data_IF_681515113275
#
_entry.id   IF_681515113275
#
_cell.length_a   1.000
_cell.length_b   1.000
_cell.length_c   1.000
_cell.angle_alpha   90.00
_cell.angle_beta   90.00
_cell.angle_gamma   90.00
#
_symmetry.space_group_name_H-M   'P 1'
#
loop_
_entity.id
_entity.type
_entity.pdbx_description
1 polymer ?
#
# COMPACT_ATOMS: atom_id res chain seq x y z
N UNK A 1 7.43 -15.02 14.91
CA UNK A 1 9.19 -15.44 14.26
C UNK A 1 8.18 -16.33 13.19
N UNK A 2 7.42 -16.38 12.09
CA UNK A 2 7.63 -17.62 11.17
C UNK A 2 8.60 -17.68 10.28
N UNK A 3 9.25 -18.33 9.95
CA UNK A 3 10.62 -18.44 9.07
C UNK A 3 9.53 -18.28 8.39
N UNK A 4 10.36 -17.69 6.76
CA UNK A 4 9.86 -18.03 5.63
C UNK A 4 10.05 -19.40 5.18
N UNK A 5 9.25 -20.56 4.37
CA UNK A 5 9.71 -21.73 3.40
C UNK A 5 10.62 -21.33 2.50
N UNK A 6 11.38 -22.32 1.96
CA UNK A 6 12.18 -21.68 0.81
C UNK A 6 11.48 -21.64 -0.60
N UNK A 7 10.27 -22.05 -0.64
CA UNK A 7 8.70 -21.61 -1.82
C UNK A 7 8.66 -20.02 -1.73
N UNK A 8 7.65 -19.85 -0.21
CA UNK A 8 7.79 -18.41 -0.33
C UNK A 8 8.73 -17.45 -0.61
N UNK A 9 10.14 -17.54 0.13
CA UNK A 9 11.15 -17.26 -0.05
C UNK A 9 11.17 -16.52 -1.86
N UNK A 10 11.37 -17.92 -2.50
CA UNK A 10 11.90 -17.74 -4.10
C UNK A 10 10.44 -16.57 -4.68
N UNK A 11 9.03 -17.24 -4.34
CA UNK A 11 8.54 -16.29 -4.53
C UNK A 11 8.73 -14.56 -4.45
N UNK A 12 8.87 -14.09 -3.35
CA UNK A 12 9.36 -13.12 -2.63
C UNK A 12 10.54 -12.38 -3.65
N UNK A 13 11.28 -13.16 -4.24
CA UNK A 13 12.68 -12.85 -4.75
C UNK A 13 12.08 -12.66 -6.33
N UNK A 14 10.92 -13.67 -6.74
CA UNK A 14 10.81 -13.52 -8.27
C UNK A 14 9.92 -11.50 -8.18
N UNK A 15 9.10 -11.01 -6.95
CA UNK A 15 8.57 -10.70 -6.97
C UNK A 15 9.03 -9.05 -6.75
N UNK A 16 10.17 -8.79 -6.06
CA UNK A 16 11.15 -7.91 -5.76
C UNK A 16 12.05 -7.78 -7.03
N UNK A 17 12.64 -9.11 -7.91
CA UNK A 17 12.92 -8.03 -9.23
C UNK A 17 11.92 -7.67 -10.00
N UNK A 18 10.48 -8.39 -9.89
CA UNK A 18 9.67 -7.26 -10.78
C UNK A 18 9.55 -5.75 -10.49
N UNK A 19 9.13 -5.90 -9.21
CA UNK A 19 9.32 -4.47 -8.53
C UNK A 19 10.77 -3.24 -9.24
N UNK A 20 11.82 -3.96 -9.46
CA UNK A 20 12.74 -3.25 -9.60
C UNK A 20 12.53 -2.68 -11.03
N UNK A 21 12.00 -3.47 -11.93
CA UNK A 21 11.49 -2.67 -13.31
C UNK A 21 10.67 -1.71 -13.09
N UNK A 22 9.71 -1.37 -11.84
CA UNK A 22 8.93 -0.13 -11.76
C UNK A 22 9.35 1.02 -11.66
N UNK A 23 9.12 1.79 -12.49
CA UNK A 23 9.32 3.73 -12.94
C UNK A 23 8.35 4.25 -13.25
N UNK A 24 7.64 4.79 -12.62
CA UNK A 24 6.55 5.62 -12.66
C UNK A 24 6.68 6.99 -11.60
N UNK A 25 6.16 8.35 -11.77
CA UNK A 25 6.23 9.54 -10.84
C UNK A 25 5.44 9.10 -9.35
N UNK A 26 4.66 8.12 -9.72
CA UNK A 26 3.63 8.51 -8.88
C UNK A 26 3.77 6.83 -7.77
N UNK A 27 4.72 6.58 -8.05
CA UNK A 27 5.48 4.87 -7.58
C UNK A 27 6.73 5.45 -6.78
N UNK A 28 6.86 5.16 -5.54
CA UNK A 28 8.46 5.35 -5.27
C UNK A 28 9.33 4.15 -5.64
N UNK A 29 10.62 4.64 -6.11
CA UNK A 29 11.58 3.77 -7.09
C UNK A 29 12.16 2.68 -5.87
N UNK A 30 11.85 1.46 -6.33
CA UNK A 30 12.50 0.57 -5.67
C UNK A 30 14.03 -0.01 -6.57
N UNK A 31 15.09 0.01 -6.11
CA UNK A 31 16.46 0.19 -6.66
C UNK A 31 17.08 -1.42 -6.82
N UNK A 32 16.96 -2.00 -5.14
CA UNK A 32 17.30 -3.19 -5.14
C UNK A 32 17.17 -4.13 -3.90
N UNK A 33 17.85 -5.11 -4.17
CA UNK A 33 17.01 -5.95 -2.46
C UNK A 33 18.33 -7.40 -2.57
N UNK A 34 18.49 -7.73 -1.06
CA UNK A 34 19.46 -8.51 -1.15
C UNK A 34 19.19 -8.98 0.43
N UNK A 35 19.88 -10.43 1.05
CA UNK A 35 19.61 -11.35 1.97
C UNK A 35 20.95 -10.51 2.87
N UNK A 36 20.56 -10.14 3.96
CA UNK A 36 21.33 -10.03 4.96
C UNK A 36 21.63 -10.89 6.24
N UNK A 37 22.43 -11.31 7.00
CA UNK A 37 22.41 -11.74 8.36
C UNK A 37 22.43 -10.30 9.44
N UNK A 38 20.68 -10.18 9.63
CA UNK A 38 20.70 -9.29 11.04
C UNK A 38 20.75 -10.17 12.10
N UNK A 39 21.58 -9.88 13.31
CA UNK A 39 21.68 -10.31 14.71
C UNK A 39 21.31 -11.66 14.82
N UNK A 40 22.00 -12.41 13.90
CA UNK A 40 21.83 -14.04 13.74
C UNK A 40 20.66 -14.18 13.26
N UNK A 41 19.67 -13.67 12.89
CA UNK A 41 18.70 -14.10 11.94
C UNK A 41 18.46 -13.35 10.54
N UNK A 42 18.21 -14.29 9.59
CA UNK A 42 18.52 -13.85 8.11
C UNK A 42 17.41 -13.39 8.33
N UNK A 43 17.22 -11.63 7.09
CA UNK A 43 16.33 -10.44 7.02
C UNK A 43 16.55 -10.05 5.46
N UNK A 44 15.82 -9.86 4.69
CA UNK A 44 15.42 -8.58 3.46
C UNK A 44 15.56 -7.58 3.80
N UNK A 45 17.24 -7.14 2.79
CA UNK A 45 16.74 -5.26 2.71
C UNK A 45 16.27 -4.93 1.51
N UNK A 46 15.75 -4.15 1.59
CA UNK A 46 15.21 -3.05 0.06
C UNK A 46 15.73 -2.10 0.39
N UNK A 47 16.04 -1.63 -0.93
CA UNK A 47 16.41 -0.45 -1.34
C UNK A 47 15.64 0.36 -1.87
N UNK A 48 15.17 1.85 -1.24
CA UNK A 48 14.32 2.29 -2.14
C UNK A 48 14.26 3.95 -2.05
N UNK A 49 13.69 4.70 -3.08
CA UNK A 49 14.01 6.44 -3.11
C UNK A 49 13.40 6.84 -1.33
N UNK A 50 14.24 7.46 -0.95
CA UNK A 50 14.01 8.01 0.13
C UNK A 50 13.57 8.89 0.01
N UNK A 51 12.23 9.08 0.78
CA UNK A 51 11.22 9.93 0.90
C UNK A 51 11.04 11.16 2.23
N UNK A 52 11.55 12.11 1.95
CA UNK A 52 11.91 12.89 3.17
C UNK A 52 10.81 13.87 4.25
N UNK A 53 9.81 13.93 3.00
CA UNK A 53 8.73 15.20 3.91
C UNK A 53 7.47 13.66 4.44
N UNK A 54 7.28 12.56 4.55
CA UNK A 54 6.85 11.96 5.47
C UNK A 54 5.75 11.47 4.74
N UNK A 55 4.57 10.90 4.96
CA UNK A 55 3.72 10.35 4.95
C UNK A 55 2.45 11.03 4.58
N UNK A 56 1.62 10.81 3.93
CA UNK A 56 -0.07 11.68 4.10
C UNK A 56 -0.30 11.18 5.14
N UNK A 57 -0.41 10.48 6.08
CA UNK A 57 -1.40 10.24 7.23
C UNK A 57 -0.40 11.46 8.40
N UNK A 58 1.18 11.40 8.16
CA UNK A 58 1.63 12.59 8.67
C UNK A 58 1.68 13.78 8.32
N UNK A 59 1.33 14.05 7.32
CA UNK A 59 0.77 15.35 6.82
C UNK A 59 -0.99 15.99 7.41
N UNK A 60 -2.01 14.62 7.34
CA UNK A 60 -2.86 15.23 7.66
C UNK A 60 -2.88 15.16 9.35
N UNK A 61 -2.21 14.61 10.12
CA UNK A 61 -1.93 14.58 11.62
C UNK A 61 -1.22 16.16 11.78
N UNK A 62 -0.51 16.89 10.83
CA UNK A 62 0.34 18.21 10.87
C UNK A 62 -0.62 19.27 10.49
N UNK A 63 -1.29 19.01 9.23
CA UNK A 63 -2.30 19.61 8.87
C UNK A 63 -3.89 19.45 8.83
N UNK A 64 -4.69 20.16 9.71
CA UNK A 64 -6.02 19.92 9.97
C UNK A 64 -6.97 19.62 9.33
N UNK A 65 -6.71 20.61 8.28
CA UNK A 65 -7.56 20.35 7.07
C UNK A 65 -7.22 20.47 5.68
N UNK A 66 -7.29 19.45 4.52
CA UNK A 66 -7.03 19.12 3.31
C UNK A 66 -7.38 20.72 2.30
N UNK A 67 -6.59 21.19 1.36
CA UNK A 67 -7.26 22.38 0.64
C UNK A 67 -8.09 20.97 -0.57
N UNK A 68 -9.03 22.06 -1.04
CA UNK A 68 -9.63 21.12 -2.30
C UNK A 68 -9.09 20.79 -3.43
N UNK A 69 -7.76 21.86 -3.58
CA UNK A 69 -6.84 21.76 -4.78
C UNK A 69 -5.49 20.73 -4.84
N UNK A 70 -5.60 20.86 -3.51
CA UNK A 70 -4.36 19.90 -3.19
C UNK A 70 -4.75 18.36 -3.31
N UNK A 71 -6.10 18.39 -2.66
CA UNK A 71 -6.72 16.97 -2.56
C UNK A 71 -6.75 16.42 -3.96
N UNK A 72 -7.73 17.02 -4.50
CA UNK A 72 -7.78 16.55 -6.42
C UNK A 72 -6.19 16.73 -7.03
N UNK A 73 -5.67 16.89 -6.54
CA UNK A 73 -3.93 16.52 -7.18
C UNK A 73 -3.85 15.54 -6.63
N UNK A 74 -3.55 15.43 -5.30
CA UNK A 74 -2.35 14.07 -5.19
C UNK A 74 -3.88 12.91 -5.02
N UNK A 75 -4.95 12.62 -5.11
CA UNK A 75 -6.25 11.99 -5.25
C UNK A 75 -5.71 11.13 -6.87
N UNK A 76 -5.80 12.06 -7.63
CA UNK A 76 -5.15 12.04 -9.46
C UNK A 76 -4.00 11.34 -9.64
N UNK A 77 -3.06 11.88 -8.82
CA UNK A 77 -1.67 11.35 -8.71
C UNK A 77 -1.80 9.86 -8.30
N UNK A 78 -2.46 9.49 -7.18
CA UNK A 78 -2.44 8.46 -6.50
C UNK A 78 -2.83 7.34 -7.68
N UNK A 79 -4.68 7.62 -8.23
CA UNK A 79 -4.81 7.03 -9.34
C UNK A 79 -3.99 6.63 -10.26
N UNK A 80 -3.23 8.06 -11.15
CA UNK A 80 -2.53 7.32 -11.79
C UNK A 80 -1.40 6.13 -11.39
N UNK A 81 -0.63 6.38 -10.17
CA UNK A 81 -0.07 5.49 -9.81
C UNK A 81 -0.87 3.88 -9.94
N UNK A 82 -2.03 4.10 -9.30
CA UNK A 82 -2.90 2.17 -9.17
C UNK A 82 -3.01 1.64 -10.56
N UNK A 83 -3.15 3.19 -11.87
CA UNK A 83 -3.36 2.55 -13.04
C UNK A 83 -2.13 2.40 -13.74
N UNK A 84 -1.14 2.76 -13.39
CA UNK A 84 0.33 2.51 -14.12
C UNK A 84 0.40 0.85 -13.65
N UNK A 85 -0.21 0.42 -12.03
CA UNK A 85 0.42 -1.12 -11.61
C UNK A 85 -0.40 -1.98 -12.16
N UNK A 86 -2.00 -1.44 -12.16
CA UNK A 86 -2.71 -2.39 -12.99
C UNK A 86 -2.97 -2.59 -14.31
N UNK A 87 -2.51 -1.79 -15.01
CA UNK A 87 -1.74 -2.23 -16.30
C UNK A 87 -0.41 -2.84 -16.39
N UNK A 88 0.35 -3.34 -15.75
CA UNK A 88 1.39 -4.26 -15.70
C UNK A 88 1.05 -5.89 -16.37
N UNK A 89 1.60 -6.20 -16.97
CA UNK A 89 1.70 -8.28 -17.39
C UNK A 89 2.29 -8.74 -17.00
N UNK A 90 1.97 -9.50 -15.70
CA UNK A 90 0.68 -9.51 -15.26
C UNK A 90 0.04 -8.22 -14.61
N UNK A 91 -0.99 -7.77 -14.14
CA UNK A 91 -1.34 -6.73 -13.50
C UNK A 91 -0.88 -6.86 -12.15
N UNK A 92 -0.48 -5.76 -11.32
CA UNK A 92 0.19 -5.51 -9.54
C UNK A 92 -0.82 -5.16 -9.47
N UNK A 93 -1.25 -5.89 -8.10
CA UNK A 93 -2.16 -5.74 -6.91
C UNK A 93 -1.49 -4.68 -6.17
N UNK A 94 -2.01 -3.77 -5.55
CA UNK A 94 -1.15 -2.86 -3.84
C UNK A 94 -1.42 -3.65 -2.74
N UNK A 95 -2.20 -3.99 -2.41
CA UNK A 95 -3.51 -4.97 -1.23
C UNK A 95 -3.46 -3.71 0.09
N UNK A 96 -2.16 -3.33 0.72
CA UNK A 96 -2.15 -2.62 1.51
C UNK A 96 -2.18 -1.06 1.16
N UNK A 97 -3.08 -0.81 0.21
CA UNK A 97 -3.07 0.93 -0.08
C UNK A 97 -3.30 1.65 0.94
N UNK A 98 -2.90 2.74 1.74
CA UNK A 98 -3.26 3.59 2.77
C UNK A 98 -2.39 4.56 3.31
N UNK A 99 -3.34 5.75 3.73
CA UNK A 99 -2.59 7.15 3.92
C UNK A 99 -0.94 6.88 4.20
N UNK A 100 -0.61 5.86 5.38
CA UNK A 100 0.78 5.35 5.69
C UNK A 100 1.75 4.83 4.79
N UNK A 101 1.25 4.36 3.72
CA UNK A 101 1.80 3.66 2.26
C UNK A 101 2.07 5.01 1.37
N UNK A 102 1.54 5.99 1.57
CA UNK A 102 1.70 7.22 0.69
C UNK A 102 2.34 8.20 0.77
N UNK A 103 3.66 8.36 0.38
CA UNK A 103 4.41 9.29 0.74
C UNK A 103 4.55 10.87 -0.10
N UNK A 104 4.81 12.02 0.10
CA UNK A 104 4.56 13.67 -0.02
C UNK A 104 6.36 13.74 -0.18
N UNK A 105 6.42 14.69 -1.64
CA UNK A 105 8.14 15.20 -1.64
C UNK A 105 7.69 16.34 -1.53
N UNK A 106 6.64 17.27 -0.63
CA UNK A 106 6.66 18.16 0.07
C UNK A 106 5.54 18.62 0.41
N UNK A 107 4.50 19.40 1.08
CA UNK A 107 3.67 20.39 1.24
C UNK A 107 2.68 20.69 -0.28
N UNK A 108 3.44 21.23 -1.62
CA UNK A 108 2.96 21.62 -2.66
C UNK A 108 3.20 20.39 -3.67
N UNK A 109 4.04 19.46 -3.13
CA UNK A 109 4.32 18.43 -4.02
C UNK A 109 3.55 17.27 -4.65
N UNK A 110 4.33 16.49 -5.33
CA UNK A 110 3.56 15.38 -5.73
C UNK A 110 3.62 14.21 -4.71
N UNK A 111 2.88 13.08 -5.05
CA UNK A 111 2.55 11.94 -4.18
C UNK A 111 2.75 10.66 -5.01
N UNK A 112 3.81 9.92 -4.40
CA UNK A 112 4.43 8.41 -4.53
C UNK A 112 3.86 7.12 -3.65
N UNK A 113 3.16 6.35 -4.47
CA UNK A 113 2.83 5.24 -3.91
C UNK A 113 3.76 4.43 -3.56
N UNK A 114 3.99 4.09 -1.86
CA UNK A 114 5.43 3.16 -1.69
C UNK A 114 4.73 2.20 -1.42
N UNK A 115 6.04 1.27 -0.02
CA UNK A 115 5.33 -0.13 0.54
C UNK A 115 5.19 -1.06 -0.78
N UNK A 116 5.17 -1.36 -1.84
CA UNK A 116 4.95 -2.59 -2.52
C UNK A 116 5.17 -4.18 -1.86
N UNK A 117 6.01 -3.71 -0.90
CA UNK A 117 6.77 -5.11 -0.03
C UNK A 117 5.89 -6.53 0.35
N UNK A 118 4.32 -5.60 0.08
CA UNK A 118 3.24 -6.61 0.16
C UNK A 118 2.07 -6.84 -1.50
N UNK A 119 2.81 -5.72 -1.98
CA UNK A 119 1.82 -6.15 -3.63
C UNK A 119 2.70 -7.37 -4.24
N UNK A 120 1.30 -7.90 -4.87
CA UNK A 120 1.90 -9.36 -5.62
C UNK A 120 0.91 -8.90 -6.85
N UNK A 121 1.63 -10.31 -7.57
CA UNK A 121 1.18 -10.47 -8.96
C UNK A 121 -0.47 -10.98 -8.96
N UNK A 122 -1.24 -10.72 -9.37
CA UNK A 122 -2.50 -11.46 -9.63
C UNK A 122 -2.51 -12.91 -9.11
N UNK A 123 -1.88 -13.76 -10.08
CA UNK A 123 -1.69 -15.34 -10.25
C UNK A 123 -0.78 -15.72 -8.62
N UNK A 124 -0.49 -14.94 -7.71
CA UNK A 124 0.47 -15.54 -6.90
C UNK A 124 -0.46 -14.95 -5.30
N UNK A 125 -2.14 -14.23 -5.23
CA UNK A 125 -2.73 -13.89 -4.41
C UNK A 125 -3.49 -14.71 -3.28
N UNK A 126 -3.49 -16.50 -3.83
CA UNK A 126 -3.93 -17.40 -2.95
C UNK A 126 -3.06 -17.48 -1.39
N UNK A 127 -2.39 -16.15 -1.28
CA UNK A 127 -1.77 -16.26 0.06
C UNK A 127 -2.70 -16.03 1.24
N UNK A 128 -2.76 -17.64 2.25
CA UNK A 128 -3.10 -17.37 3.41
C UNK A 128 -3.35 -16.81 4.75
N UNK A 129 -3.25 -15.59 4.62
CA UNK A 129 -3.19 -14.67 5.79
C UNK A 129 -3.69 -13.44 5.71
N UNK A 130 -4.63 -12.92 6.58
CA UNK A 130 -5.26 -11.55 6.53
C UNK A 130 -4.12 -10.60 6.71
N UNK A 131 -3.58 -9.86 5.50
CA UNK A 131 -2.85 -8.64 5.36
C UNK A 131 -3.19 -7.61 5.10
N UNK A 132 -2.92 -6.63 5.25
CA UNK A 132 -3.62 -5.41 5.09
C UNK A 132 -4.07 -4.76 6.72
N UNK A 133 -4.48 -2.81 6.08
CA UNK A 133 -4.94 -2.14 7.44
C UNK A 133 -6.55 -2.59 7.28
N UNK A 134 -7.20 -2.89 8.63
CA UNK A 134 -8.94 -3.52 8.76
C UNK A 134 -9.53 -2.42 7.79
N UNK A 135 -9.18 -1.09 7.86
CA UNK A 135 -9.94 0.13 7.95
C UNK A 135 -9.50 0.56 6.47
N UNK A 136 -8.90 -0.28 5.67
CA UNK A 136 -9.02 0.45 3.96
C UNK A 136 -8.93 -1.07 3.29
N UNK A 137 -8.93 -2.10 4.04
CA UNK A 137 -9.44 -3.63 3.53
C UNK A 137 -10.84 -3.56 2.59
N UNK A 138 -10.81 -4.07 1.77
CA UNK A 138 -12.30 -4.40 1.16
C UNK A 138 -12.91 -5.26 1.38
N UNK A 139 -14.37 -6.08 1.57
CA UNK A 139 -14.75 -7.13 2.44
C UNK A 139 -14.39 -8.73 1.64
N UNK A 140 -13.91 -8.15 0.04
CA UNK A 140 -13.63 -9.49 -0.52
C UNK A 140 -12.29 -10.05 -0.21
N UNK A 141 -11.31 -9.10 0.33
CA UNK A 141 -10.33 -9.57 0.90
C UNK A 141 -10.10 -10.27 2.17
N UNK A 142 -11.60 -11.04 2.25
CA UNK A 142 -11.14 -11.88 3.91
C UNK A 142 -11.55 -13.11 2.74
N UNK A 143 -12.03 -13.40 1.81
CA UNK A 143 -12.25 -14.48 1.34
C UNK A 143 -11.47 -15.42 0.32
N UNK A 144 -10.43 -14.30 0.57
CA UNK A 144 -8.97 -14.78 -0.70
C UNK A 144 -9.05 -14.73 -2.00
N UNK A 145 -10.43 -13.92 -2.63
CA UNK A 145 -10.88 -13.97 -4.03
C UNK A 145 -11.03 -12.74 -4.04
N UNK A 146 -9.88 -12.12 -4.80
CA UNK A 146 -9.92 -10.77 -5.18
C UNK A 146 -9.07 -10.32 -5.98
N UNK A 147 -9.42 -9.14 -6.89
CA UNK A 147 -8.88 -8.45 -7.86
C UNK A 147 -8.29 -6.98 -7.61
N UNK A 148 -8.10 -6.23 -8.33
CA UNK A 148 -7.40 -5.05 -8.90
C UNK A 148 -8.79 -3.71 -7.59
N UNK A 149 -9.89 -4.43 -7.54
CA UNK A 149 -11.17 -3.52 -7.10
C UNK A 149 -10.95 -3.23 -5.59
N UNK A 150 -9.65 -4.06 -5.13
CA UNK A 150 -9.58 -3.60 -3.12
C UNK A 150 -8.58 -2.62 -3.84
N UNK A 151 -7.40 -2.22 -4.31
CA UNK A 151 -7.55 -0.85 -4.03
C UNK A 151 -7.81 0.46 -4.83
N UNK A 152 -9.30 0.21 -5.21
CA UNK A 152 -10.13 1.38 -5.91
C UNK A 152 -10.71 1.07 -4.51
N UNK A 153 -11.52 -0.02 -3.52
CA UNK A 153 -11.83 0.33 -2.38
C UNK A 153 -11.04 1.08 -1.42
N UNK A 154 -9.82 0.55 -1.51
CA UNK A 154 -8.78 1.28 -0.66
C UNK A 154 -8.25 2.95 -0.57
N UNK A 155 -8.51 3.17 -2.02
CA UNK A 155 -8.37 4.25 -2.66
C UNK A 155 -9.79 5.78 -2.00
N UNK A 156 -10.86 4.87 -1.93
CA UNK A 156 -11.93 5.53 -1.43
C UNK A 156 -11.58 6.03 -0.34
N UNK A 157 -11.16 4.84 1.20
CA UNK A 157 -11.15 5.25 2.25
C UNK A 157 -9.82 6.16 2.46
N UNK A 158 -9.00 6.02 1.78
CA UNK A 158 -7.67 7.03 1.64
C UNK A 158 -7.79 8.66 0.79
N UNK A 159 -9.36 8.91 0.38
CA UNK A 159 -9.90 9.96 0.11
C UNK A 159 -10.68 10.48 0.83
N UNK A 160 -11.73 9.56 1.74
CA UNK A 160 -12.18 9.82 3.04
C UNK A 160 -11.67 10.43 4.02
N UNK A 161 -10.44 9.94 4.66
CA UNK A 161 -9.31 10.18 5.30
C UNK A 161 -8.96 11.60 5.14
N UNK A 162 -8.92 11.94 3.15
CA UNK A 162 -7.59 13.23 2.80
C UNK A 162 -8.98 14.35 3.43
N UNK A 163 -10.08 14.11 2.89
CA UNK A 163 -11.53 14.55 2.99
C UNK A 163 -12.00 15.16 4.17
N UNK A 164 -12.09 14.35 5.35
CA UNK A 164 -12.24 14.09 6.75
C UNK A 164 -10.93 14.77 7.94
N UNK A 165 -10.04 14.97 7.67
CA UNK A 165 -8.98 14.28 8.42
C UNK A 165 -8.97 13.42 9.49
N UNK A 166 -9.91 12.68 9.31
CA UNK A 166 -10.09 11.69 10.24
C UNK A 166 -9.87 10.06 10.13
N UNK A 167 -9.56 9.56 11.13
CA UNK A 167 -9.45 8.27 10.44
C UNK A 167 -10.36 7.40 10.20
N UNK A 168 -10.67 6.39 8.94
CA UNK A 168 -12.07 5.89 9.24
C UNK A 168 -12.16 4.82 9.81
N UNK A 169 -13.73 4.34 10.33
CA UNK A 169 -14.16 3.65 11.16
C UNK A 169 -13.38 3.65 12.50
N UNK A 170 -13.41 5.24 12.77
CA UNK A 170 -12.94 5.60 14.37
C UNK A 170 -13.42 5.43 15.60
N UNK A 171 -15.09 4.82 15.42
CA UNK A 171 -16.10 4.78 16.81
C UNK A 171 -15.70 3.11 16.18
N UNK A 172 -14.81 2.09 15.82
CA UNK A 172 -15.04 0.77 16.12
C UNK A 172 -13.87 0.74 17.36
N UNK A 173 -13.94 -0.01 18.01
CA UNK A 173 -13.07 -0.18 19.29
C UNK A 173 -11.98 -1.52 18.67
N UNK A 174 -12.34 -2.09 18.02
CA UNK A 174 -11.15 -2.84 17.33
C UNK A 174 -11.69 -4.09 15.90
N UNK A 175 -10.62 -4.40 15.22
CA UNK A 175 -10.84 -4.95 13.77
C UNK A 175 -12.11 -5.69 13.59
N UNK A 176 -12.94 -6.44 14.52
CA UNK A 176 -13.31 -7.46 14.10
C UNK A 176 -15.18 -6.56 14.08
N UNK A 177 -14.96 -5.39 15.14
CA UNK A 177 -16.20 -4.24 14.86
C UNK A 177 -15.84 -3.63 13.10
N UNK A 178 -15.25 -3.19 12.47
CA UNK A 178 -14.69 -3.21 11.53
C UNK A 178 -15.21 -4.21 10.54
N UNK A 179 -14.68 -5.11 10.74
CA UNK A 179 -15.45 -6.24 9.81
C UNK A 179 -16.63 -6.70 9.48
N UNK A 180 -17.44 -6.34 10.42
CA UNK A 180 -18.32 -6.70 10.51
C UNK A 180 -19.59 -5.57 10.29
N UNK A 181 -19.09 -4.26 10.16
CA UNK A 181 -19.09 -3.46 9.10
C UNK A 181 -19.50 -3.09 7.77
N UNK A 182 -18.21 -3.41 7.38
CA UNK A 182 -17.58 -4.21 5.93
C UNK A 182 -18.51 -5.21 5.11
N UNK A 183 -18.94 -6.27 6.08
CA UNK A 183 -19.56 -7.31 5.64
C UNK A 183 -21.06 -7.55 5.77
N UNK A 184 -21.31 -6.51 6.67
CA UNK A 184 -23.13 -6.81 6.58
C UNK A 184 -23.64 -5.80 5.60
#
# INVERSE_FOLDING_TARGET
>A
DRKLTKVERQRFKEEAEMLKGLQHPNIVRFYDFWESPLKGKKCIVLVTELMTSGTLKTYLKRFKVMKPKVLRSWCRQILKGLHFLHTRAPPIIHRDLKCDNIFITGPTGSVKIGDLGLATLKRASFAKSVIGTPEFMAPEMYEEHYDESVDVYAFGMCMLEMATSEYPYSECQNAAQIYRKVTS
#
